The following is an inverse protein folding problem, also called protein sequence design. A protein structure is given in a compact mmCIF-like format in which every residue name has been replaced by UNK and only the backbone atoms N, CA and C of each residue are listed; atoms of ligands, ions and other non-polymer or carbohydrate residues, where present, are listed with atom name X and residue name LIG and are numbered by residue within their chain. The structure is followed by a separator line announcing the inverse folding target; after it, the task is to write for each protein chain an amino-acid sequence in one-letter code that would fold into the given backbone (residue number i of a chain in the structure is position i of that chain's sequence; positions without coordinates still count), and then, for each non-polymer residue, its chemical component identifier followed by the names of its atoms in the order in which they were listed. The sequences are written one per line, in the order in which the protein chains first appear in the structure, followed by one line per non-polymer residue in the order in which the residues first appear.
data_IF_037564262530
#
_entry.id   IF_037564262530
#
_cell.length_a   1.000
_cell.length_b   1.000
_cell.length_c   1.000
_cell.angle_alpha   90.00
_cell.angle_beta   90.00
_cell.angle_gamma   90.00
#
_symmetry.space_group_name_H-M   'P 1'
#
loop_
_entity.id
_entity.type
_entity.pdbx_description
1 polymer ?
#
# COMPACT_ATOMS: atom_id res chain seq x y z
N UNK A 1 8.04 -6.86 -5.36
CA UNK A 1 7.81 -8.25 -4.89
C UNK A 1 7.61 -8.68 -6.02
N UNK A 2 6.09 -8.52 -7.06
CA UNK A 2 6.30 -9.07 -8.27
C UNK A 2 7.62 -9.31 -9.04
N UNK A 3 8.21 -8.27 -9.51
CA UNK A 3 9.49 -8.53 -10.22
C UNK A 3 10.23 -9.12 -9.52
N UNK A 4 10.71 -9.18 -8.10
CA UNK A 4 11.86 -10.04 -7.30
C UNK A 4 11.00 -11.73 -7.94
N UNK A 5 9.95 -11.70 -7.49
CA UNK A 5 9.20 -13.23 -7.51
C UNK A 5 9.81 -13.80 -8.99
N UNK A 6 9.22 -12.94 -10.10
CA UNK A 6 9.88 -13.24 -11.56
C UNK A 6 11.19 -13.27 -12.14
N UNK A 7 12.33 -12.88 -11.39
CA UNK A 7 13.65 -12.98 -11.28
C UNK A 7 13.92 -13.75 -10.55
N UNK A 8 13.44 -14.29 -9.70
CA UNK A 8 14.33 -15.08 -8.71
C UNK A 8 15.21 -14.59 -7.08
N UNK A 9 14.64 -13.44 -7.39
CA UNK A 9 14.97 -12.22 -6.18
C UNK A 9 13.66 -12.07 -4.58
N UNK A 10 14.62 -12.11 -4.01
CA UNK A 10 13.78 -11.37 -2.86
C UNK A 10 13.69 -9.68 -2.71
N UNK A 11 12.17 -9.37 -2.03
CA UNK A 11 11.81 -7.93 -2.43
C UNK A 11 12.97 -7.54 -1.06
N UNK A 12 13.11 -6.40 -0.90
CA UNK A 12 14.00 -5.89 0.07
C UNK A 12 13.81 -4.37 0.67
N UNK A 13 13.87 -3.70 0.37
CA UNK A 13 13.76 -2.23 0.37
C UNK A 13 12.91 -1.67 -0.84
N UNK A 14 11.81 -0.94 -0.05
CA UNK A 14 11.30 0.24 -1.14
C UNK A 14 11.37 1.63 -0.86
N UNK A 15 12.61 2.30 -1.61
CA UNK A 15 12.99 4.00 -1.34
C UNK A 15 11.72 4.38 -2.02
N UNK A 16 10.64 5.30 -1.31
CA UNK A 16 10.09 6.55 -2.19
C UNK A 16 10.72 7.82 -1.57
N UNK A 17 10.93 8.53 -2.99
CA UNK A 17 11.72 10.21 -3.29
C UNK A 17 10.34 10.75 -3.17
N UNK A 18 10.38 12.06 -2.87
CA UNK A 18 9.29 12.65 -3.06
C UNK A 18 9.96 14.54 -3.55
N UNK A 19 9.45 14.97 -4.26
CA UNK A 19 9.87 16.02 -4.94
C UNK A 19 8.98 17.32 -4.38
N UNK A 20 8.04 17.55 -4.85
CA UNK A 20 6.95 18.67 -3.86
C UNK A 20 6.16 17.67 -3.45
N UNK A 21 5.97 17.89 -2.10
CA UNK A 21 4.76 17.19 -1.38
C UNK A 21 3.73 18.01 -0.70
N UNK A 22 2.55 18.02 -0.88
CA UNK A 22 1.92 18.82 -0.22
C UNK A 22 0.77 18.28 0.47
N UNK A 23 -0.27 19.02 0.73
CA UNK A 23 -1.90 18.53 1.40
C UNK A 23 -2.99 19.42 0.83
N UNK A 24 -3.89 19.00 0.27
CA UNK A 24 -4.85 20.02 -0.12
C UNK A 24 -6.06 20.17 0.75
N UNK A 25 -6.04 21.72 0.62
CA UNK A 25 -6.79 22.02 1.65
C UNK A 25 -8.03 21.77 2.54
N UNK A 26 -8.68 20.89 1.39
CA UNK A 26 -9.97 20.14 1.34
C UNK A 26 -9.84 19.10 2.11
N UNK A 27 -8.00 18.06 2.51
CA UNK A 27 -8.03 17.17 3.38
C UNK A 27 -7.82 17.57 4.85
N UNK A 28 -7.41 19.10 5.24
CA UNK A 28 -6.88 19.14 6.47
C UNK A 28 -7.77 18.39 7.28
N UNK A 29 -8.65 18.36 8.29
CA UNK A 29 -9.65 17.85 8.88
C UNK A 29 -9.16 16.11 8.56
N UNK A 30 -9.55 15.77 7.72
CA UNK A 30 -8.88 14.00 7.52
C UNK A 30 -8.07 13.82 8.08
N UNK A 31 -6.87 15.01 7.37
CA UNK A 31 -5.13 14.62 8.28
C UNK A 31 -4.94 14.55 9.41
N UNK A 32 -5.74 15.55 10.56
CA UNK A 32 -5.73 15.98 11.53
C UNK A 32 -6.47 14.82 12.33
N UNK A 33 -7.08 14.08 11.86
CA UNK A 33 -7.57 13.05 12.35
C UNK A 33 -7.11 11.78 12.06
N UNK A 34 -5.78 11.85 11.07
CA UNK A 34 -5.33 10.26 10.52
C UNK A 34 -4.27 10.48 11.89
N UNK A 35 -3.74 11.58 12.17
CA UNK A 35 -2.41 12.09 12.62
C UNK A 35 -2.40 11.46 14.07
N UNK A 36 -3.95 11.20 14.67
CA UNK A 36 -4.45 11.04 15.76
C UNK A 36 -4.39 9.71 16.33
N UNK A 37 -4.70 8.66 15.33
CA UNK A 37 -4.32 7.34 15.13
C UNK A 37 -3.18 6.42 15.65
N UNK A 38 -3.65 5.81 16.67
CA UNK A 38 -2.08 4.77 16.83
C UNK A 38 -1.66 4.06 15.90
N UNK A 39 -0.67 3.47 15.27
CA UNK A 39 -0.09 3.04 13.70
C UNK A 39 -0.70 1.18 14.61
N UNK A 40 -1.07 0.42 13.99
CA UNK A 40 -1.75 -0.93 14.01
C UNK A 40 0.14 -1.38 13.81
N UNK A 41 -0.24 -3.51 13.93
CA UNK A 41 0.74 -4.21 12.88
C UNK A 41 0.35 -3.39 11.91
N UNK A 42 1.78 -3.68 10.93
CA UNK A 42 1.83 -3.95 9.33
C UNK A 42 0.68 -5.28 9.02
N UNK A 43 0.22 -5.18 8.10
CA UNK A 43 -0.25 -6.39 7.28
C UNK A 43 1.14 -7.28 6.09
N UNK A 44 0.30 -8.50 5.81
CA UNK A 44 1.93 -9.15 5.41
C UNK A 44 0.76 -9.48 4.00
N UNK A 45 1.80 -8.96 2.67
CA UNK A 45 1.04 -9.62 1.56
C UNK A 45 1.82 -10.75 0.97
N UNK A 46 1.00 -11.80 0.29
CA UNK A 46 1.75 -12.97 -0.10
C UNK A 46 1.26 -13.10 -1.56
N UNK A 47 1.99 -13.40 -2.61
CA UNK A 47 1.92 -13.90 -3.85
C UNK A 47 1.85 -15.00 -4.00
N UNK A 48 0.93 -15.87 -4.87
CA UNK A 48 0.88 -16.89 -5.30
C UNK A 48 2.35 -17.44 -6.22
N UNK A 49 2.97 -18.56 -5.79
CA UNK A 49 4.39 -18.87 -5.86
C UNK A 49 4.59 -19.20 -7.22
N UNK A 50 3.05 -19.51 -7.89
CA UNK A 50 3.37 -20.64 -9.01
C UNK A 50 3.61 -19.24 -10.01
N UNK A 51 3.16 -17.97 -10.07
CA UNK A 51 3.34 -17.48 -10.93
C UNK A 51 4.87 -16.86 -11.08
N UNK A 52 4.75 -17.52 -12.66
CA UNK A 52 6.32 -17.28 -13.40
C UNK A 52 6.46 -16.03 -14.37
N UNK A 53 5.30 -15.24 -15.00
CA UNK A 53 5.17 -14.69 -15.79
C UNK A 53 4.80 -12.89 -14.90
N UNK A 54 5.25 -11.49 -15.18
CA UNK A 54 4.82 -10.31 -14.58
C UNK A 54 3.62 -10.71 -15.09
N UNK A 55 3.39 -10.67 -16.57
CA UNK A 55 1.64 -10.51 -17.00
C UNK A 55 0.90 -11.58 -16.54
N UNK A 56 0.86 -12.13 -16.01
CA UNK A 56 0.10 -13.70 -15.48
C UNK A 56 -0.59 -13.30 -14.26
N UNK A 57 0.04 -12.02 -12.96
CA UNK A 57 -0.75 -11.69 -12.24
C UNK A 57 -2.09 -11.18 -12.16
N UNK A 58 -2.79 -11.59 -11.45
CA UNK A 58 -4.17 -11.46 -11.38
C UNK A 58 -4.31 -11.01 -9.54
N UNK A 59 -5.89 -10.14 -9.61
CA UNK A 59 -6.30 -10.22 -8.32
C UNK A 59 -6.11 -11.43 -6.99
N UNK A 60 -6.90 -12.14 -7.55
CA UNK A 60 -6.75 -13.45 -6.70
C UNK A 60 -5.83 -14.21 -6.75
N UNK A 61 -4.43 -13.50 -7.26
CA UNK A 61 -3.25 -14.20 -6.64
C UNK A 61 -2.13 -13.61 -5.55
N UNK A 62 -3.16 -12.29 -5.28
CA UNK A 62 -2.68 -11.47 -3.90
C UNK A 62 -3.47 -11.80 -2.56
N UNK A 63 -3.10 -12.28 -1.69
CA UNK A 63 -3.29 -12.00 -0.27
C UNK A 63 -2.66 -11.18 0.62
N UNK A 64 -4.01 -10.45 1.34
CA UNK A 64 -3.66 -9.62 2.21
C UNK A 64 -4.15 -10.37 3.67
N UNK A 65 -2.72 -10.23 4.66
CA UNK A 65 -2.96 -11.54 6.13
C UNK A 65 -2.80 -9.87 6.47
N UNK A 66 -3.27 -10.34 7.79
CA UNK A 66 -3.84 -9.84 9.26
C UNK A 66 -3.47 -8.25 9.19
N UNK A 67 -4.34 -7.88 7.92
CA UNK A 67 -4.67 -6.45 7.98
C UNK A 67 -5.76 -5.67 8.72
N UNK A 68 -5.30 -4.99 9.87
CA UNK A 68 -6.01 -4.23 10.46
C UNK A 68 -6.08 -2.57 10.61
N UNK A 69 -6.95 -2.08 10.29
CA UNK A 69 -7.30 -0.60 10.17
C UNK A 69 -8.49 -0.06 10.73
N UNK A 70 -8.63 1.12 11.20
CA UNK A 70 -9.12 2.42 11.32
C UNK A 70 -10.52 2.53 10.55
N UNK A 71 -11.51 3.09 10.94
CA UNK A 71 -12.38 3.52 9.89
C UNK A 71 -12.22 4.03 9.19
N UNK A 72 -12.47 4.25 7.51
CA UNK A 72 -12.71 4.85 6.28
C UNK A 72 -12.51 6.52 6.85
N UNK A 73 -11.85 7.62 6.25
CA UNK A 73 -11.98 8.90 6.29
C UNK A 73 -12.11 9.54 4.72
N UNK A 74 -13.34 9.50 4.62
CA UNK A 74 -13.53 10.58 2.98
C UNK A 74 -13.04 11.98 2.97
N UNK A 75 -12.65 11.78 1.56
CA UNK A 75 -11.72 13.24 1.14
C UNK A 75 -11.93 13.51 -0.33
N UNK A 76 -12.23 14.36 -0.18
CA UNK A 76 -12.55 15.02 -1.89
C UNK A 76 -11.68 14.96 -3.01
N UNK A 77 -11.68 14.79 -4.26
CA UNK A 77 -10.26 14.55 -5.02
C UNK A 77 -10.50 16.29 -5.61
N UNK A 78 -9.43 16.87 -5.26
CA UNK A 78 -9.38 18.34 -5.94
C UNK A 78 -9.54 18.59 -7.47
N UNK A 79 -10.24 19.26 -7.94
CA UNK A 79 -10.19 19.38 -9.49
C UNK A 79 -9.32 20.47 -10.55
#
# INVERSE_FOLDING_TARGET
MMVAQVTNLQSYEFIHTLGDAHIYSNHLAQVQTQIQRTPKKLPQMILNPDIKNIDDFKFIYFTLQNYQCDGILKGDIAV
#
